data_IF_160479679455
#
_entry.id   IF_160479679455
#
_cell.length_a   1.000
_cell.length_b   1.000
_cell.length_c   1.000
_cell.angle_alpha   90.00
_cell.angle_beta   90.00
_cell.angle_gamma   90.00
#
_symmetry.space_group_name_H-M   'P 1'
#
loop_
_entity.id
_entity.type
_entity.pdbx_description
1 polymer ?
#
# COMPACT_ATOMS: atom_id res chain seq x y z
N UNK A 1 20.31 52.46 -3.69
CA UNK A 1 20.09 52.66 -2.37
C UNK A 1 20.98 52.69 -1.58
N UNK A 2 22.41 52.81 -1.43
CA UNK A 2 24.13 52.63 -1.01
C UNK A 2 24.37 54.15 -1.59
N UNK A 3 24.24 54.55 -2.40
CA UNK A 3 24.89 56.17 -2.51
C UNK A 3 23.68 57.08 -1.80
N UNK A 4 23.07 56.28 -0.77
CA UNK A 4 22.46 57.14 0.05
C UNK A 4 22.44 57.11 1.76
N UNK A 5 23.58 56.44 2.06
CA UNK A 5 24.05 55.97 3.49
C UNK A 5 25.43 56.70 3.41
N UNK A 6 26.37 57.11 2.18
CA UNK A 6 27.48 57.63 2.19
C UNK A 6 27.07 59.61 2.17
N UNK A 7 25.81 59.61 1.69
CA UNK A 7 25.56 61.18 1.48
C UNK A 7 25.20 61.44 3.00
N UNK A 8 24.74 60.43 3.88
CA UNK A 8 24.04 60.72 4.90
C UNK A 8 25.58 61.66 5.76
N UNK A 9 26.31 61.40 5.64
CA UNK A 9 27.59 62.09 6.13
C UNK A 9 28.07 63.10 5.79
N UNK A 10 27.85 63.71 4.57
CA UNK A 10 27.41 65.44 4.19
C UNK A 10 25.92 65.86 4.75
N UNK A 11 26.43 67.09 5.24
CA UNK A 11 24.86 67.67 5.98
C UNK A 11 24.22 68.32 5.05
N UNK A 12 22.64 67.73 4.62
CA UNK A 12 21.52 67.84 4.35
C UNK A 12 21.28 69.09 3.95
N UNK A 13 21.81 69.51 2.59
CA UNK A 13 21.08 70.63 1.90
C UNK A 13 22.15 71.45 0.92
N UNK A 14 23.73 70.94 1.19
CA UNK A 14 24.96 71.23 1.00
C UNK A 14 25.08 70.85 -0.68
N UNK A 15 25.37 72.10 -1.39
CA UNK A 15 25.12 71.40 -3.01
C UNK A 15 26.34 71.26 -3.55
N UNK A 16 25.77 69.84 -4.16
CA UNK A 16 27.17 69.42 -4.99
C UNK A 16 28.23 70.02 -5.41
N UNK A 17 28.19 71.93 -5.84
CA UNK A 17 29.03 72.20 -6.73
C UNK A 17 29.76 73.09 -5.66
N UNK A 18 29.29 73.48 -4.68
CA UNK A 18 29.87 74.36 -3.76
C UNK A 18 31.12 74.04 -3.17
N UNK A 19 32.58 74.98 -2.96
CA UNK A 19 33.57 74.60 -2.32
C UNK A 19 33.85 74.14 -0.97
N UNK A 20 34.45 72.98 -1.04
CA UNK A 20 34.32 72.33 0.10
C UNK A 20 35.35 73.31 0.77
N UNK A 21 35.12 73.36 2.64
CA UNK A 21 35.99 73.99 3.14
C UNK A 21 36.76 72.80 3.99
N UNK A 22 37.99 73.13 4.47
CA UNK A 22 39.47 72.17 5.26
C UNK A 22 38.68 71.79 6.65
N UNK A 23 37.31 72.45 6.97
CA UNK A 23 36.84 72.27 8.50
C UNK A 23 35.98 71.11 8.00
N UNK A 24 35.06 71.24 6.87
CA UNK A 24 33.69 70.49 6.74
C UNK A 24 34.18 69.28 6.33
N UNK A 25 35.36 69.18 5.45
CA UNK A 25 36.02 67.95 5.31
C UNK A 25 36.58 67.16 6.18
N UNK A 26 37.42 68.09 7.41
CA UNK A 26 37.79 67.13 8.52
C UNK A 26 36.84 66.87 9.43
N UNK A 27 35.38 67.10 9.55
CA UNK A 27 33.97 66.91 10.11
C UNK A 27 33.69 65.67 9.39
N UNK A 28 33.36 65.76 8.28
CA UNK A 28 33.11 64.58 7.46
C UNK A 28 33.93 63.27 7.44
N UNK A 29 35.52 63.32 7.40
CA UNK A 29 36.23 62.31 7.16
C UNK A 29 35.98 61.59 8.57
N UNK A 30 36.61 62.34 8.95
CA UNK A 30 36.67 61.86 10.90
C UNK A 30 34.97 61.11 11.10
N UNK A 31 33.95 61.91 11.06
CA UNK A 31 32.93 61.48 11.13
C UNK A 31 32.85 59.56 9.81
N UNK A 32 32.87 59.82 8.78
CA UNK A 32 33.22 58.35 8.21
C UNK A 32 33.54 57.44 8.37
N UNK A 33 35.36 58.18 9.13
CA UNK A 33 35.87 56.57 9.46
C UNK A 33 35.64 56.21 11.09
N UNK A 34 34.74 56.67 12.02
CA UNK A 34 34.52 56.45 12.85
C UNK A 34 32.83 55.40 12.34
N UNK A 35 31.96 55.64 11.53
CA UNK A 35 31.13 55.09 11.18
C UNK A 35 31.47 54.19 10.18
N UNK A 36 32.60 53.72 9.55
CA UNK A 36 33.17 52.70 8.45
C UNK A 36 34.03 51.93 8.64
N UNK A 37 35.06 52.43 9.57
CA UNK A 37 35.87 51.85 10.02
C UNK A 37 35.57 50.11 11.13
N UNK A 38 35.56 48.84 10.43
CA UNK A 38 35.60 47.77 11.25
C UNK A 38 36.27 47.81 12.47
N UNK A 39 37.60 47.84 12.20
CA UNK A 39 38.74 47.78 13.58
C UNK A 39 38.71 48.79 14.55
N UNK A 40 38.34 48.52 15.71
CA UNK A 40 38.49 49.33 16.59
C UNK A 40 40.63 50.38 16.94
N UNK A 41 40.99 49.62 15.96
CA UNK A 41 42.58 49.53 16.13
C UNK A 41 42.89 51.32 15.18
N UNK A 42 41.88 51.03 13.88
CA UNK A 42 42.02 51.90 12.57
C UNK A 42 40.66 53.14 13.02
N UNK A 43 40.10 53.20 14.21
CA UNK A 43 38.97 54.06 14.53
C UNK A 43 40.11 55.32 14.94
N UNK A 44 39.80 56.35 14.36
CA UNK A 44 40.45 58.06 14.70
C UNK A 44 39.15 58.31 15.62
N UNK A 45 38.93 58.37 17.17
CA UNK A 45 38.05 58.97 17.68
C UNK A 45 38.85 60.35 18.24
N UNK A 46 36.80 61.56 17.78
CA UNK A 46 37.30 62.81 18.41
C UNK A 46 37.81 62.88 20.12
N UNK A 47 39.07 62.81 20.30
CA UNK A 47 39.30 62.78 21.74
C UNK A 47 38.80 63.99 22.42
N UNK A 48 39.19 64.32 23.80
CA UNK A 48 38.13 65.14 24.18
C UNK A 48 39.56 66.29 24.79
N UNK A 49 39.49 67.44 24.49
CA UNK A 49 39.48 68.40 25.08
C UNK A 49 40.00 68.44 26.53
N UNK A 50 41.30 68.35 27.44
CA UNK A 50 41.41 68.42 28.97
C UNK A 50 42.37 69.92 28.76
N UNK A 51 41.53 70.48 29.52
CA UNK A 51 41.83 71.95 30.04
C UNK A 51 42.87 72.04 30.70
N UNK A 52 44.26 72.85 30.04
CA UNK A 52 45.99 72.80 30.47
C UNK A 52 46.96 71.30 30.35
N UNK A 53 45.74 70.43 29.92
CA UNK A 53 46.62 69.54 29.35
C UNK A 53 46.92 68.90 28.57
N UNK A 54 45.96 69.27 27.15
CA UNK A 54 45.86 69.02 25.98
C UNK A 54 46.59 70.64 25.21
N UNK A 55 47.47 70.60 24.49
CA UNK A 55 48.84 71.31 23.74
C UNK A 55 47.99 71.41 22.45
N UNK A 56 47.32 73.15 21.94
CA UNK A 56 46.73 72.98 20.85
C UNK A 56 47.64 73.21 19.51
N UNK A 57 47.29 71.89 18.63
CA UNK A 57 48.24 71.20 17.12
C UNK A 57 48.18 72.90 16.51
N UNK A 58 47.31 73.87 16.57
CA UNK A 58 47.21 74.76 15.54
C UNK A 58 47.48 76.09 16.26
N UNK A 59 47.77 77.43 15.77
CA UNK A 59 47.79 78.53 16.47
C UNK A 59 45.95 79.32 15.49
N UNK A 60 45.29 78.93 15.01
CA UNK A 60 44.27 79.64 14.66
C UNK A 60 42.95 78.62 14.52
N UNK A 61 43.07 77.70 15.51
CA UNK A 61 41.79 76.79 15.95
C UNK A 61 41.65 76.80 17.42
N UNK A 62 40.74 77.28 18.06
CA UNK A 62 40.35 77.63 19.42
C UNK A 62 39.53 75.95 19.98
N UNK A 63 39.69 76.25 21.16
CA UNK A 63 38.75 74.76 22.22
C UNK A 63 37.15 74.96 22.03
N UNK A 64 37.07 76.26 21.80
CA UNK A 64 35.68 76.40 21.77
C UNK A 64 34.93 76.73 20.20
N UNK A 65 35.66 76.00 19.21
CA UNK A 65 35.56 75.88 17.89
C UNK A 65 34.68 74.89 17.85
N UNK A 66 33.75 74.66 16.80
CA UNK A 66 32.54 73.33 17.12
C UNK A 66 33.50 72.26 16.20
N UNK A 67 34.16 72.61 15.37
CA UNK A 67 34.83 71.87 14.77
C UNK A 67 36.35 71.12 15.72
N UNK A 68 36.67 72.04 16.68
CA UNK A 68 37.87 71.87 17.59
C UNK A 68 38.33 70.09 17.27
N UNK A 69 37.28 69.07 17.92
CA UNK A 69 37.41 67.63 18.29
C UNK A 69 37.88 66.95 17.18
N UNK A 70 37.01 67.29 16.10
CA UNK A 70 37.21 66.75 14.73
C UNK A 70 38.81 67.15 13.99
N UNK A 71 39.36 68.16 14.18
CA UNK A 71 40.78 69.02 13.43
C UNK A 71 41.38 68.37 14.53
N UNK A 72 41.94 69.12 15.91
CA UNK A 72 42.80 68.70 16.76
C UNK A 72 42.81 67.17 17.51
N UNK A 73 41.82 67.06 17.52
CA UNK A 73 42.34 65.21 18.19
C UNK A 73 41.79 63.79 17.08
N UNK A 74 40.83 64.19 15.89
CA UNK A 74 40.85 63.37 15.07
C UNK A 74 41.97 63.37 14.02
N UNK A 75 42.54 64.13 13.43
CA UNK A 75 43.70 64.59 12.62
C UNK A 75 44.70 64.80 13.47
N UNK A 76 45.09 65.94 14.40
CA UNK A 76 46.41 66.20 14.16
C UNK A 76 47.51 65.38 15.44
N UNK A 77 46.15 65.28 16.55
CA UNK A 77 47.05 64.06 17.92
C UNK A 77 46.71 62.71 17.44
N UNK A 78 45.92 62.56 16.23
CA UNK A 78 46.35 61.19 15.35
C UNK A 78 47.70 61.29 14.42
N UNK A 79 48.40 62.12 14.22
CA UNK A 79 49.96 62.06 13.51
C UNK A 79 49.01 61.98 12.22
N UNK A 80 47.71 62.59 11.83
CA UNK A 80 47.40 62.25 10.05
C UNK A 80 47.53 63.22 9.31
N UNK A 81 47.83 64.57 10.29
CA UNK A 81 47.95 66.30 9.41
C UNK A 81 49.31 66.32 10.27
N UNK A 82 50.27 67.42 9.47
CA UNK A 82 51.50 68.61 10.40
C UNK A 82 50.53 69.34 10.89
N UNK A 83 51.32 69.15 12.34
CA UNK A 83 50.76 70.38 13.03
C UNK A 83 52.12 70.38 14.41
N UNK A 84 51.80 71.43 15.42
CA UNK A 84 52.70 71.42 16.33
C UNK A 84 53.42 70.07 16.87
N UNK A 85 52.66 69.33 17.17
CA UNK A 85 52.50 67.63 17.69
C UNK A 85 53.35 67.64 16.80
N UNK A 86 53.48 67.38 15.57
CA UNK A 86 54.31 66.43 14.89
C UNK A 86 55.87 67.08 14.41
N UNK A 87 55.41 68.21 15.32
CA UNK A 87 57.23 69.37 14.80
C UNK A 87 58.57 68.44 15.48
N UNK A 88 59.68 68.58 14.74
CA UNK A 88 60.94 68.87 15.21
C UNK A 88 61.60 69.71 15.97
N UNK A 89 62.50 69.64 16.73
CA UNK A 89 62.85 70.99 17.85
C UNK A 89 63.63 71.73 16.98
N UNK A 90 63.76 71.84 15.75
CA UNK A 90 64.63 72.63 15.01
C UNK A 90 63.29 74.21 13.73
N UNK A 91 62.25 73.40 14.31
CA UNK A 91 61.09 74.32 13.29
C UNK A 91 60.16 75.17 13.83
N UNK A 92 60.59 76.88 13.62
CA UNK A 92 60.36 77.94 14.22
C UNK A 92 59.27 78.66 13.32
N UNK A 93 58.28 78.84 14.12
CA UNK A 93 56.81 79.59 13.63
C UNK A 93 55.80 79.40 13.92
N UNK A 94 54.27 80.23 13.36
CA UNK A 94 53.11 79.94 13.65
C UNK A 94 52.64 78.49 12.76
N UNK A 95 52.14 77.41 13.28
CA UNK A 95 51.25 76.96 12.35
C UNK A 95 49.91 76.89 12.20
N UNK A 96 49.22 76.92 11.47
CA UNK A 96 47.80 76.89 11.05
C UNK A 96 47.22 76.50 9.82
N UNK A 97 45.86 76.22 11.11
CA UNK A 97 45.24 74.78 9.93
C UNK A 97 44.26 75.29 8.66
N UNK A 98 44.13 76.65 8.93
CA UNK A 98 42.98 77.80 8.05
C UNK A 98 41.80 77.09 7.82
N UNK A 99 40.67 77.07 8.86
CA UNK A 99 39.56 76.24 8.79
C UNK A 99 38.66 76.47 7.62
N UNK A 100 38.45 78.12 7.37
CA UNK A 100 37.70 78.21 6.56
C UNK A 100 38.09 78.64 5.06
N UNK A 101 39.30 77.85 4.90
CA UNK A 101 40.46 77.93 3.24
C UNK A 101 39.71 76.92 2.35
N UNK A 102 39.58 76.77 1.58
CA UNK A 102 39.07 75.75 0.41
C UNK A 102 40.18 75.13 0.60
N UNK A 103 39.20 73.75 0.70
CA UNK A 103 39.88 72.13 0.67
C UNK A 103 41.07 72.23 -0.63
N UNK A 104 41.91 71.49 -0.72
CA UNK A 104 42.76 71.72 -1.96
C UNK A 104 42.94 70.38 -2.30
N UNK A 105 42.96 70.12 -3.22
CA UNK A 105 42.86 68.36 -3.87
C UNK A 105 44.35 67.34 -3.22
N UNK A 106 45.23 68.27 -2.80
CA UNK A 106 46.32 67.50 -2.20
C UNK A 106 45.79 67.07 -0.94
N UNK A 107 45.28 67.95 -0.12
CA UNK A 107 44.66 67.73 1.53
C UNK A 107 43.81 66.53 1.45
N UNK A 108 42.81 66.77 0.20
CA UNK A 108 42.05 65.71 0.61
C UNK A 108 42.35 64.50 0.27
N UNK A 109 43.38 64.09 -0.94
CA UNK A 109 44.21 63.16 -1.22
C UNK A 109 44.76 62.26 0.05
N UNK A 110 45.57 63.24 0.78
CA UNK A 110 46.30 63.21 2.26
C UNK A 110 46.07 62.92 3.12
N UNK A 111 44.48 63.25 3.77
CA UNK A 111 43.94 63.06 4.77
C UNK A 111 43.43 61.96 4.57
N UNK A 112 42.61 61.59 3.79
CA UNK A 112 41.90 60.36 3.20
C UNK A 112 42.89 59.11 3.30
N UNK A 113 43.85 59.67 2.57
CA UNK A 113 44.84 57.95 2.74
C UNK A 113 45.35 58.07 3.92
N UNK A 114 45.47 59.11 4.77
CA UNK A 114 45.97 59.03 6.37
C UNK A 114 45.12 58.02 7.30
N UNK A 115 44.01 58.50 6.97
CA UNK A 115 42.96 57.70 7.77
C UNK A 115 42.69 56.41 7.71
N UNK A 116 42.54 55.83 5.80
CA UNK A 116 42.39 54.86 5.97
C UNK A 116 44.17 53.25 6.04
N UNK A 117 44.68 54.27 5.51
CA UNK A 117 46.23 53.21 5.54
C UNK A 117 47.04 53.54 6.74
N UNK A 118 47.21 52.35 7.20
CA UNK A 118 48.38 52.81 8.42
C UNK A 118 49.99 52.61 8.18
N UNK A 119 50.17 51.88 6.82
CA UNK A 119 51.28 52.46 5.80
C UNK A 119 51.12 52.87 4.69
N UNK A 120 51.90 53.90 4.07
CA UNK A 120 51.31 54.36 2.79
C UNK A 120 52.95 54.14 2.00
N UNK A 121 53.18 53.39 0.68
CA UNK A 121 54.11 52.99 -0.36
C UNK A 121 54.98 54.47 -0.01
N UNK A 122 56.50 53.52 -0.30
CA UNK A 122 57.45 54.66 -0.60
C UNK A 122 57.42 55.07 -1.83
N UNK A 123 56.82 56.46 -2.42
CA UNK A 123 56.51 57.26 -3.37
C UNK A 123 57.88 57.21 -4.26
N UNK A 124 57.89 56.80 -5.87
CA UNK A 124 59.10 57.13 -6.43
C UNK A 124 58.59 57.89 -7.93
N UNK A 125 59.28 59.28 -7.38
CA UNK A 125 58.95 60.36 -8.09
C UNK A 125 59.17 60.08 -9.66
N UNK A 126 59.95 59.02 -10.37
CA UNK A 126 59.80 59.28 -11.96
C UNK A 126 58.31 58.69 -12.61
N UNK A 127 58.17 57.56 -11.39
CA UNK A 127 56.71 56.88 -11.70
C UNK A 127 55.67 57.95 -11.15
N UNK A 128 55.75 58.70 -10.81
CA UNK A 128 54.74 59.45 -10.29
C UNK A 128 54.73 60.87 -11.43
N UNK A 129 55.43 61.07 -12.16
CA UNK A 129 56.16 62.14 -13.23
C UNK A 129 55.53 60.95 -14.48
N UNK A 130 55.41 60.30 -14.67
CA UNK A 130 54.47 59.38 -15.68
C UNK A 130 53.54 59.61 -15.40
N UNK A 131 52.81 59.87 -14.48
CA UNK A 131 51.43 60.23 -14.13
C UNK A 131 51.13 61.57 -14.58
N UNK A 132 51.49 62.42 -13.49
CA UNK A 132 51.10 63.98 -13.00
C UNK A 132 51.81 64.96 -13.90
N UNK A 133 52.18 65.46 -14.89
CA UNK A 133 52.84 66.78 -15.43
C UNK A 133 53.32 67.76 -14.27
N UNK A 134 52.60 68.06 -13.29
CA UNK A 134 52.56 68.74 -12.07
C UNK A 134 52.80 68.40 -10.79
N UNK A 135 53.78 67.15 -10.90
CA UNK A 135 54.43 66.33 -10.13
C UNK A 135 55.37 67.49 -8.85
N UNK A 136 56.00 68.86 -9.89
CA UNK A 136 57.15 69.26 -8.89
C UNK A 136 56.36 70.45 -8.03
N UNK A 137 54.70 70.42 -8.36
CA UNK A 137 53.76 71.25 -7.68
C UNK A 137 53.03 70.79 -6.44
N UNK A 138 54.04 69.67 -6.37
CA UNK A 138 52.64 68.97 -5.85
C UNK A 138 54.07 68.30 -4.28
N UNK A 139 53.26 68.63 -3.07
CA UNK A 139 54.45 69.02 -1.68
C UNK A 139 54.97 67.27 -1.62
N UNK A 140 55.85 67.28 -1.34
CA UNK A 140 56.74 66.18 -1.51
C UNK A 140 55.57 64.97 -0.38
N UNK A 141 55.43 65.17 0.75
CA UNK A 141 54.58 64.44 2.21
C UNK A 141 53.48 63.73 1.59
N UNK A 142 52.90 64.43 0.42
CA UNK A 142 51.78 63.69 0.02
C UNK A 142 51.98 62.78 -1.37
N UNK A 143 53.32 62.86 -1.60
CA UNK A 143 53.50 61.50 -3.01
C UNK A 143 53.33 60.27 -2.37
N UNK A 144 53.48 60.22 -1.23
CA UNK A 144 53.49 58.42 -0.60
C UNK A 144 51.55 58.06 -0.89
N UNK A 145 50.53 58.84 -0.98
CA UNK A 145 49.29 58.77 -0.99
C UNK A 145 49.13 58.72 -2.33
N UNK A 146 49.81 59.85 -3.55
CA UNK A 146 49.18 59.70 -4.33
C UNK A 146 49.84 58.49 -5.17
N UNK A 147 50.77 58.22 -4.66
CA UNK A 147 51.69 56.71 -5.36
C UNK A 147 50.62 55.56 -4.81
N UNK A 148 49.95 55.49 -3.44
CA UNK A 148 48.69 54.11 -3.20
C UNK A 148 47.40 54.61 -3.95
N UNK A 149 47.01 55.88 -4.50
CA UNK A 149 46.24 56.08 -5.51
C UNK A 149 46.04 55.36 -6.57
N UNK A 150 47.50 56.02 -7.25
CA UNK A 150 47.68 55.56 -8.36
C UNK A 150 47.76 53.96 -8.57
N UNK A 151 48.48 53.05 -7.54
CA UNK A 151 48.13 52.07 -7.10
C UNK A 151 46.95 51.11 -7.48
N UNK A 152 45.84 51.77 -6.69
CA UNK A 152 44.18 51.55 -6.62
C UNK A 152 43.38 51.43 -8.07
N UNK A 153 44.73 52.06 -8.97
CA UNK A 153 43.70 51.87 -10.38
C UNK A 153 42.69 52.08 -10.61
N UNK A 154 41.49 51.12 -11.23
CA UNK A 154 40.02 51.52 -11.15
C UNK A 154 39.63 52.31 -9.84
N UNK A 155 40.15 51.49 -8.53
CA UNK A 155 39.63 52.21 -7.09
C UNK A 155 40.19 53.70 -6.78
N UNK A 156 40.85 54.77 -7.91
CA UNK A 156 41.67 55.44 -7.59
C UNK A 156 40.36 56.78 -7.28
N UNK A 157 40.46 57.59 -5.88
CA UNK A 157 39.88 58.63 -5.26
C UNK A 157 40.02 59.59 -6.68
N UNK A 158 41.63 60.38 -7.08
CA UNK A 158 41.80 61.12 -8.23
C UNK A 158 40.69 60.96 -9.28
N UNK A 159 40.82 59.67 -9.93
CA UNK A 159 40.28 59.33 -10.75
C UNK A 159 38.47 59.68 -10.73
N UNK A 160 38.32 58.76 -9.50
CA UNK A 160 36.78 59.36 -9.27
C UNK A 160 36.18 60.55 -9.26
N UNK A 161 36.71 61.40 -8.14
CA UNK A 161 36.62 62.42 -7.48
C UNK A 161 36.65 63.51 -8.70
N UNK A 162 37.85 63.42 -9.54
CA UNK A 162 38.41 64.26 -10.34
C UNK A 162 38.48 64.23 -11.95
N UNK A 163 38.00 63.01 -12.38
CA UNK A 163 38.05 62.57 -13.78
C UNK A 163 39.38 62.06 -14.12
N UNK A 164 39.67 61.75 -15.45
CA UNK A 164 40.81 61.73 -16.12
C UNK A 164 41.53 62.50 -16.16
N UNK A 165 42.78 63.11 -15.22
CA UNK A 165 43.80 63.95 -15.71
C UNK A 165 45.09 63.78 -15.33
N UNK A 166 45.95 64.48 -16.52
CA UNK A 166 47.23 64.18 -16.25
C UNK A 166 47.80 65.81 -15.49
N UNK A 167 47.15 66.47 -14.76
CA UNK A 167 47.02 67.91 -14.37
C UNK A 167 46.81 67.55 -13.11
N UNK A 168 47.44 67.48 -12.10
CA UNK A 168 46.69 67.19 -10.91
C UNK A 168 46.29 68.52 -10.21
N UNK A 169 46.71 69.58 -10.11
CA UNK A 169 46.67 70.38 -10.05
C UNK A 169 46.48 70.92 -8.49
N UNK A 170 47.56 70.58 -7.43
CA UNK A 170 47.23 70.38 -6.19
C UNK A 170 46.58 71.22 -5.44
N UNK A 171 46.50 72.88 -5.64
CA UNK A 171 46.27 73.83 -4.95
C UNK A 171 44.79 73.95 -5.25
N UNK A 172 44.15 73.28 -6.53
CA UNK A 172 43.07 73.39 -7.10
C UNK A 172 41.87 73.18 -5.61
N UNK A 173 40.60 74.16 -5.66
CA UNK A 173 39.56 74.27 -4.61
C UNK A 173 38.89 72.61 -5.16
N UNK A 174 38.55 72.27 -4.01
CA UNK A 174 37.35 70.73 -4.32
C UNK A 174 35.96 71.28 -4.19
N UNK A 175 35.08 70.62 -4.70
CA UNK A 175 33.80 70.78 -4.39
C UNK A 175 33.14 69.58 -3.56
N UNK A 176 31.93 69.94 -2.83
CA UNK A 176 31.86 69.16 -1.82
C UNK A 176 31.32 67.72 -2.54
N UNK A 177 30.78 67.40 -3.60
CA UNK A 177 30.61 66.60 -4.53
C UNK A 177 32.03 65.78 -4.80
N UNK A 178 33.16 66.62 -4.89
CA UNK A 178 33.82 65.66 -4.97
C UNK A 178 34.80 65.02 -3.81
N UNK A 179 34.19 65.78 -2.52
CA UNK A 179 34.69 65.60 -1.24
C UNK A 179 33.45 64.00 -0.60
N UNK A 180 33.19 64.01 -1.04
CA UNK A 180 31.38 63.10 -1.12
C UNK A 180 31.79 61.85 -1.73
N UNK A 181 32.22 61.78 -2.94
CA UNK A 181 32.79 60.73 -3.73
C UNK A 181 33.76 60.29 -3.01
N UNK A 182 34.99 61.55 -2.67
CA UNK A 182 36.33 60.99 -2.19
C UNK A 182 35.77 59.93 -0.56
N UNK A 183 35.28 60.34 -0.26
CA UNK A 183 35.20 59.75 1.30
C UNK A 183 34.37 58.51 0.95
N UNK A 184 33.49 58.20 -0.28
CA UNK A 184 32.59 57.03 -0.48
C UNK A 184 33.35 56.47 -1.01
N UNK A 185 34.71 56.27 -1.59
CA UNK A 185 35.61 55.41 -2.02
C UNK A 185 36.67 54.80 -1.18
N UNK A 186 37.08 53.62 -1.33
CA UNK A 186 38.37 53.29 -0.47
C UNK A 186 37.90 51.86 0.39
N UNK A 187 38.60 51.49 1.24
CA UNK A 187 38.84 50.14 1.34
C UNK A 187 37.81 49.52 2.59
N UNK A 188 37.12 50.77 2.95
CA UNK A 188 36.22 50.49 4.16
C UNK A 188 34.63 50.24 3.11
N UNK A 189 34.66 51.51 2.09
CA UNK A 189 33.28 51.15 1.35
C UNK A 189 33.61 49.54 0.61
N UNK A 190 34.63 49.47 -0.14
CA UNK A 190 34.40 48.10 -0.56
C UNK A 190 34.10 46.70 0.24
N UNK A 191 34.83 46.50 1.73
CA UNK A 191 34.36 45.62 2.67
C UNK A 191 32.81 45.16 3.12
N UNK A 192 32.44 46.98 2.70
CA UNK A 192 30.95 46.76 3.20
C UNK A 192 30.31 46.28 1.82
N UNK A 193 30.60 46.81 0.68
CA UNK A 193 30.01 46.37 -0.50
C UNK A 193 30.12 44.55 -0.77
N UNK A 194 31.43 44.16 -0.19
CA UNK A 194 31.63 42.00 -0.56
C UNK A 194 31.06 41.83 0.82
N UNK A 195 30.69 42.31 1.79
CA UNK A 195 29.85 41.41 3.12
C UNK A 195 28.55 41.63 2.48
N UNK A 196 27.85 42.82 1.89
CA UNK A 196 26.39 42.88 1.75
C UNK A 196 26.30 41.67 0.21
N UNK A 197 26.88 41.73 -0.31
CA UNK A 197 27.24 41.08 -1.50
C UNK A 197 26.67 39.39 -0.73
N UNK A 198 27.52 39.20 0.35
CA UNK A 198 27.62 37.63 0.60
C UNK A 198 26.56 37.55 1.38
N UNK A 199 26.26 39.01 2.23
CA UNK A 199 24.52 38.76 2.94
C UNK A 199 23.22 38.47 1.53
N UNK A 200 23.48 39.21 0.94
CA UNK A 200 22.54 38.76 -0.26
C UNK A 200 22.54 37.41 -0.57
N UNK A 201 23.48 37.30 -1.14
CA UNK A 201 23.64 35.72 -1.28
C UNK A 201 23.25 34.42 -0.60
N UNK A 202 23.47 35.02 0.92
CA UNK A 202 22.99 34.24 2.11
C UNK A 202 21.34 34.06 1.92
N UNK A 203 20.55 35.23 2.14
CA UNK A 203 19.52 35.59 1.89
C UNK A 203 18.72 34.58 0.94
N UNK A 204 19.27 34.41 -0.27
CA UNK A 204 18.85 34.60 -1.41
C UNK A 204 18.75 32.58 -1.05
N UNK A 205 20.27 31.78 -0.68
CA UNK A 205 20.32 30.84 -0.03
C UNK A 205 18.96 30.17 0.63
N UNK A 206 19.07 30.96 1.95
CA UNK A 206 17.78 30.29 2.81
C UNK A 206 16.53 30.84 2.21
N UNK A 207 16.27 31.38 1.53
CA UNK A 207 14.63 31.42 0.38
C UNK A 207 14.92 29.86 -0.41
N UNK A 208 15.85 30.00 -1.11
CA UNK A 208 15.88 28.57 -1.64
C UNK A 208 15.46 27.43 -0.78
N UNK A 209 16.20 27.38 0.54
CA UNK A 209 16.09 25.88 1.63
C UNK A 209 14.97 26.13 1.73
N UNK A 210 13.95 27.52 1.99
CA UNK A 210 12.93 27.67 3.09
C UNK A 210 11.69 26.88 1.77
N UNK A 211 11.90 27.24 0.63
CA UNK A 211 10.83 26.84 -0.38
C UNK A 211 11.20 25.30 -0.92
N UNK A 212 12.57 24.59 -0.46
CA UNK A 212 12.48 23.22 -0.79
C UNK A 212 11.84 22.68 0.15
N UNK A 213 12.23 22.74 1.74
CA UNK A 213 10.98 22.21 2.98
C UNK A 213 9.49 22.62 2.62
N UNK A 214 9.57 24.08 2.03
CA UNK A 214 8.05 23.89 1.50
C UNK A 214 7.23 23.09 0.62
N UNK A 215 8.02 22.71 -0.23
CA UNK A 215 7.93 21.57 -1.62
C UNK A 215 7.65 20.21 -1.04
N UNK A 216 8.75 19.68 0.16
CA UNK A 216 9.12 18.09 0.80
C UNK A 216 7.89 18.28 1.51
N UNK A 217 6.90 19.08 2.43
CA UNK A 217 6.16 19.40 3.03
C UNK A 217 5.13 18.69 2.77
N UNK A 218 4.82 19.78 1.39
CA UNK A 218 3.77 19.57 0.47
C UNK A 218 3.68 18.23 0.19
N UNK A 219 4.62 18.03 -0.79
CA UNK A 219 5.18 16.29 -1.33
C UNK A 219 4.40 15.45 -0.40
N UNK A 220 4.80 15.35 1.03
CA UNK A 220 4.85 14.64 2.44
C UNK A 220 3.40 14.00 2.44
N UNK A 221 2.88 15.73 2.45
CA UNK A 221 1.53 15.61 2.54
C UNK A 221 0.08 14.69 1.66
N UNK A 222 0.63 14.76 0.23
CA UNK A 222 0.19 14.29 -0.48
C UNK A 222 0.20 12.63 -0.65
N UNK A 223 1.51 12.38 -0.43
CA UNK A 223 1.94 11.17 -0.56
C UNK A 223 0.98 10.23 0.95
N UNK A 224 0.77 10.77 1.96
CA UNK A 224 0.06 10.33 3.36
C UNK A 224 -1.24 10.15 3.09
N UNK A 225 -2.13 11.52 2.41
CA UNK A 225 -3.32 11.04 1.96
C UNK A 225 -3.25 10.00 0.78
N UNK A 226 -2.24 9.79 0.13
CA UNK A 226 -2.62 8.69 -1.03
C UNK A 226 -2.84 7.41 -0.35
N UNK A 227 -1.36 7.47 0.78
CA UNK A 227 -1.26 6.14 1.54
C UNK A 227 -2.58 5.53 2.51
N UNK A 228 -3.55 6.85 2.90
CA UNK A 228 -4.61 6.63 4.03
C UNK A 228 -6.15 5.97 3.20
N UNK A 229 -5.88 6.83 2.19
CA UNK A 229 -6.87 6.31 1.14
C UNK A 229 -6.88 4.91 0.75
N UNK A 230 -5.48 4.19 0.29
CA UNK A 230 -5.31 2.71 -0.14
C UNK A 230 -5.93 2.12 0.50
N UNK A 231 -4.96 2.68 2.15
CA UNK A 231 -5.17 1.73 3.33
C UNK A 231 -6.54 1.49 3.96
N UNK A 232 -7.46 2.54 3.28
CA UNK A 232 -8.72 2.86 3.69
C UNK A 232 -9.47 1.92 2.53
N UNK A 233 -9.13 1.58 1.62
CA UNK A 233 -9.59 0.70 0.30
C UNK A 233 -9.21 -0.47 0.62
N UNK A 234 -8.05 -0.93 1.25
CA UNK A 234 -7.39 -2.47 1.64
C UNK A 234 -8.27 -3.09 3.07
N UNK A 235 -8.74 -2.06 3.84
CA UNK A 235 -9.82 -2.13 4.79
C UNK A 235 -11.06 -3.00 4.29
N UNK A 236 -12.13 -2.05 3.44
CA UNK A 236 -13.00 -2.46 2.85
C UNK A 236 -12.95 -3.75 2.50
N UNK A 237 -11.77 -4.41 1.24
CA UNK A 237 -11.58 -5.08 0.65
C UNK A 237 -11.47 -6.62 1.58
N UNK A 238 -10.88 -5.92 2.77
CA UNK A 238 -10.85 -7.14 3.88
C UNK A 238 -11.94 -7.41 4.56
N UNK A 239 -12.68 -6.17 5.07
CA UNK A 239 -14.19 -6.40 5.35
C UNK A 239 -14.90 -7.05 4.45
N UNK A 240 -15.28 -7.24 3.07
CA UNK A 240 -15.80 -7.71 1.85
C UNK A 240 -15.34 -9.25 2.01
N UNK A 241 -14.24 -9.48 2.10
CA UNK A 241 -13.51 -10.53 1.82
C UNK A 241 -14.03 -11.73 3.20
N UNK A 242 -13.83 -10.72 4.48
CA UNK A 242 -14.81 -11.66 5.68
C UNK A 242 -15.85 -12.16 5.38
N UNK A 243 -17.05 -11.13 5.32
CA UNK A 243 -17.91 -11.18 5.08
C UNK A 243 -18.93 -12.52 3.94
N UNK A 244 -18.17 -12.44 2.75
CA UNK A 244 -17.88 -13.89 1.90
C UNK A 244 -17.50 -14.88 2.34
N UNK A 245 -16.36 -14.96 3.01
CA UNK A 245 -16.00 -15.96 3.45
C UNK A 245 -17.07 -16.49 4.94
N UNK A 246 -17.62 -15.50 5.82
CA UNK A 246 -18.68 -15.86 6.36
C UNK A 246 -19.85 -16.69 5.61
N UNK A 247 -20.38 -16.11 4.83
CA UNK A 247 -21.34 -16.81 3.91
C UNK A 247 -21.10 -17.91 3.51
N UNK A 248 -19.79 -18.05 3.03
CA UNK A 248 -19.42 -19.77 2.51
C UNK A 248 -19.32 -20.36 3.39
N UNK A 249 -19.37 -20.35 5.11
CA UNK A 249 -19.37 -21.17 5.89
C UNK A 249 -20.71 -21.69 6.63
N UNK A 250 -20.82 -20.38 6.46
CA UNK A 250 -22.70 -20.54 6.57
C UNK A 250 -23.76 -21.73 5.80
N UNK A 251 -23.42 -21.46 4.49
CA UNK A 251 -23.53 -22.48 3.38
C UNK A 251 -22.98 -23.97 3.88
N UNK A 252 -21.49 -23.74 3.99
CA UNK A 252 -20.98 -25.32 3.51
C UNK A 252 -21.60 -25.82 5.00
N UNK A 253 -21.79 -25.32 6.28
CA UNK A 253 -22.65 -25.65 7.67
C UNK A 253 -24.08 -26.51 7.21
N UNK A 254 -24.96 -25.60 6.11
CA UNK A 254 -26.19 -25.63 5.65
C UNK A 254 -26.14 -27.11 4.69
N UNK A 255 -25.41 -27.37 3.66
CA UNK A 255 -24.46 -28.25 2.78
C UNK A 255 -24.37 -29.61 3.92
N UNK A 256 -23.51 -29.53 5.21
CA UNK A 256 -23.23 -30.61 5.84
C UNK A 256 -24.53 -31.31 6.83
N UNK A 257 -25.22 -30.78 7.26
CA UNK A 257 -26.72 -30.57 7.98
C UNK A 257 -27.19 -31.43 6.71
N UNK A 258 -27.45 -31.00 5.82
CA UNK A 258 -28.54 -31.99 4.61
C UNK A 258 -28.17 -33.34 4.45
N UNK A 259 -26.30 -33.21 4.06
CA UNK A 259 -25.91 -34.72 3.50
C UNK A 259 -26.27 -35.45 5.08
N UNK A 260 -26.14 -34.94 6.19
CA UNK A 260 -26.23 -36.42 7.33
C UNK A 260 -27.44 -36.31 7.48
N UNK A 261 -28.56 -35.46 7.18
CA UNK A 261 -30.17 -35.77 6.93
C UNK A 261 -30.41 -37.08 6.13
N UNK A 262 -29.54 -36.39 4.47
CA UNK A 262 -29.69 -37.84 3.44
C UNK A 262 -28.95 -38.53 4.24
N UNK A 263 -28.17 -38.78 4.78
CA UNK A 263 -27.51 -40.03 5.14
C UNK A 263 -28.15 -40.64 6.14
N UNK A 264 -28.92 -40.15 7.00
CA UNK A 264 -29.48 -40.87 8.06
C UNK A 264 -31.03 -41.31 7.33
N UNK A 265 -30.95 -40.53 6.13
CA UNK A 265 -32.88 -41.02 5.70
C UNK A 265 -32.47 -42.76 4.89
N UNK A 266 -31.18 -42.63 4.08
CA UNK A 266 -30.41 -43.83 3.45
C UNK A 266 -30.26 -44.97 4.35
N UNK A 267 -30.06 -44.89 5.72
CA UNK A 267 -29.52 -45.60 6.79
C UNK A 267 -31.02 -46.40 7.16
N UNK A 268 -32.48 -45.32 7.05
CA UNK A 268 -33.36 -45.73 7.50
C UNK A 268 -34.10 -46.85 6.53
N UNK A 269 -34.12 -46.25 4.99
CA UNK A 269 -34.46 -46.91 4.12
C UNK A 269 -33.94 -48.37 4.61
N UNK A 270 -32.47 -48.48 4.21
CA UNK A 270 -31.63 -49.41 4.53
C UNK A 270 -31.86 -50.95 5.62
N UNK A 271 -33.04 -49.94 6.86
CA UNK A 271 -33.22 -50.92 7.41
C UNK A 271 -34.11 -51.47 7.50
N UNK A 272 -35.24 -51.16 7.13
CA UNK A 272 -36.71 -51.33 6.12
C UNK A 272 -36.26 -52.03 4.98
N UNK A 273 -35.17 -51.95 3.82
CA UNK A 273 -34.79 -53.21 3.40
C UNK A 273 -34.35 -54.56 3.82
N UNK A 274 -33.50 -54.09 4.54
CA UNK A 274 -33.30 -55.55 5.35
C UNK A 274 -34.17 -56.16 6.07
N UNK A 275 -35.23 -55.57 6.90
CA UNK A 275 -36.11 -56.19 7.29
C UNK A 275 -37.33 -56.54 6.66
N UNK A 276 -37.25 -56.20 5.81
CA UNK A 276 -38.37 -56.78 4.38
C UNK A 276 -37.59 -57.89 4.10
N UNK A 277 -36.06 -58.23 3.69
CA UNK A 277 -35.72 -59.23 3.51
C UNK A 277 -35.70 -60.23 4.28
N UNK A 278 -35.56 -60.13 5.40
CA UNK A 278 -35.37 -61.09 6.23
C UNK A 278 -37.38 -61.30 6.06
N UNK A 279 -38.10 -60.58 6.49
CA UNK A 279 -39.56 -61.18 6.38
C UNK A 279 -39.62 -61.86 5.16
N UNK A 280 -38.91 -61.76 3.96
CA UNK A 280 -38.94 -62.28 2.42
C UNK A 280 -38.64 -63.99 2.89
N UNK A 281 -37.44 -63.63 3.78
CA UNK A 281 -36.37 -65.01 4.20
C UNK A 281 -37.27 -66.24 4.29
N UNK A 282 -38.23 -65.48 6.00
CA UNK A 282 -39.04 -66.62 6.49
C UNK A 282 -40.08 -67.23 5.79
N UNK A 283 -40.90 -66.16 5.30
CA UNK A 283 -41.95 -66.69 4.13
C UNK A 283 -41.90 -67.86 3.26
N UNK A 284 -40.20 -67.77 2.84
CA UNK A 284 -39.89 -68.54 2.04
C UNK A 284 -39.80 -70.05 2.78
N UNK A 285 -39.01 -69.50 4.10
CA UNK A 285 -38.60 -70.22 4.79
C UNK A 285 -39.80 -71.70 4.96
N UNK A 286 -41.43 -70.90 5.29
CA UNK A 286 -42.55 -71.29 5.97
C UNK A 286 -43.37 -71.71 3.89
N UNK A 287 -42.84 -71.37 2.95
CA UNK A 287 -43.21 -72.03 1.84
C UNK A 287 -42.50 -73.62 1.36
N UNK A 288 -41.52 -73.36 1.82
CA UNK A 288 -40.45 -74.66 1.18
C UNK A 288 -41.11 -75.84 2.37
N UNK A 289 -41.44 -75.22 3.63
CA UNK A 289 -42.20 -76.45 4.69
C UNK A 289 -43.39 -76.94 4.53
N UNK A 290 -44.34 -75.81 3.88
CA UNK A 290 -45.32 -76.29 3.57
C UNK A 290 -45.59 -76.96 2.19
N UNK A 291 -44.59 -76.33 1.34
CA UNK A 291 -44.19 -77.53 -0.22
C UNK A 291 -43.75 -79.15 0.65
N UNK A 292 -42.72 -79.47 1.44
CA UNK A 292 -42.51 -80.40 1.97
C UNK A 292 -43.63 -81.44 2.25
N UNK A 293 -44.51 -80.92 3.48
CA UNK A 293 -45.56 -81.25 4.19
C UNK A 293 -46.55 -81.90 3.17
N UNK A 294 -46.37 -80.90 1.77
CA UNK A 294 -48.06 -81.42 0.90
C UNK A 294 -47.15 -82.38 -0.21
N UNK A 295 -45.79 -82.36 -0.91
CA UNK A 295 -45.04 -83.60 -0.80
C UNK A 295 -45.24 -84.69 -0.07
N UNK A 296 -45.29 -84.65 1.06
CA UNK A 296 -45.41 -85.83 2.04
C UNK A 296 -47.03 -86.50 1.71
N UNK A 297 -47.98 -85.40 1.98
CA UNK A 297 -49.31 -85.61 1.82
C UNK A 297 -49.66 -86.56 0.44
N UNK A 298 -49.04 -85.61 -0.97
CA UNK A 298 -48.99 -86.49 -1.62
C UNK A 298 -48.50 -87.92 -1.89
N UNK A 299 -47.32 -88.25 -1.27
CA UNK A 299 -47.15 -89.52 -0.79
C UNK A 299 -48.03 -90.16 -0.36
N UNK A 300 -49.04 -90.07 0.59
CA UNK A 300 -49.75 -90.48 1.54
C UNK A 300 -50.79 -90.41 0.75
N UNK A 301 -51.34 -89.89 -0.28
CA UNK A 301 -52.65 -89.96 -1.68
C UNK A 301 -52.03 -91.17 -2.36
N UNK A 302 -50.79 -90.93 -3.01
CA UNK A 302 -50.36 -91.87 -3.73
C UNK A 302 -50.39 -93.86 -3.54
N UNK A 303 -50.03 -93.98 -2.03
CA UNK A 303 -50.13 -95.05 -1.14
C UNK A 303 -51.26 -95.46 -1.17
N UNK A 304 -52.18 -94.68 -0.49
CA UNK A 304 -54.19 -94.70 -0.84
C UNK A 304 -54.38 -95.30 -1.92
N UNK A 305 -54.12 -94.52 -2.51
CA UNK A 305 -54.29 -94.70 -4.31
C UNK A 305 -54.10 -96.09 -4.58
N UNK A 306 -52.97 -96.73 -4.52
CA UNK A 306 -52.52 -97.99 -4.61
C UNK A 306 -53.08 -98.88 -4.20
N UNK A 307 -53.42 -98.61 -2.82
CA UNK A 307 -54.47 -99.82 -2.04
C UNK A 307 -56.02 -99.61 -2.51
N UNK A 308 -56.29 -98.56 -2.71
CA UNK A 308 -57.79 -98.59 -3.70
C UNK A 308 -58.04 -99.47 -4.98
N UNK A 309 -56.64 -99.14 -5.97
CA UNK A 309 -56.36 -99.94 -6.70
C UNK A 309 -56.38 -101.57 -6.85
N UNK A 310 -55.48 -102.04 -5.47
CA UNK A 310 -55.89 -103.56 -5.41
C UNK A 310 -56.74 -103.91 -5.01
N UNK A 311 -57.58 -103.42 -4.11
CA UNK A 311 -58.94 -103.72 -4.01
C UNK A 311 -59.87 -103.74 -4.77
N UNK A 312 -59.81 -102.70 -5.79
CA UNK A 312 -60.11 -102.83 -6.94
C UNK A 312 -60.04 -103.99 -7.79
N UNK A 313 -58.92 -104.43 -8.20
CA UNK A 313 -58.57 -105.67 -8.43
C UNK A 313 -58.90 -106.78 -8.07
N UNK A 314 -58.97 -106.83 -6.51
CA UNK A 314 -59.59 -107.89 -5.76
C UNK A 314 -61.06 -107.87 -6.17
N UNK A 315 -61.86 -106.52 -6.54
CA UNK A 315 -63.00 -107.07 -6.84
C UNK A 315 -63.27 -107.34 -8.00
N UNK A 316 -62.41 -106.89 -8.77
CA UNK A 316 -62.47 -107.50 -10.76
C UNK A 316 -62.91 -109.16 -10.41
N UNK A 317 -61.73 -109.72 -9.48
CA UNK A 317 -61.64 -110.89 -9.64
C UNK A 317 -62.64 -111.83 -8.62
N UNK A 318 -63.34 -111.17 -7.64
CA UNK A 318 -64.14 -111.56 -7.02
C UNK A 318 -65.86 -111.84 -8.11
N UNK A 319 -65.62 -111.00 -9.07
CA UNK A 319 -66.60 -110.67 -9.74
C UNK A 319 -66.75 -111.68 -11.02
N UNK A 320 -65.88 -112.04 -11.68
CA UNK A 320 -65.36 -113.04 -12.34
C UNK A 320 -65.58 -114.09 -12.38
N UNK A 321 -65.39 -114.47 -10.68
CA UNK A 321 -65.33 -115.57 -10.14
C UNK A 321 -67.14 -115.96 -9.98
N UNK A 322 -67.80 -114.85 -9.29
CA UNK A 322 -68.95 -114.85 -9.38
C UNK A 322 -69.75 -115.29 -10.69
N UNK A 323 -68.90 -114.67 -11.79
CA UNK A 323 -69.85 -114.90 -13.21
C UNK A 323 -69.23 -116.52 -13.63
N UNK A 324 -68.09 -117.26 -13.21
CA UNK A 324 -68.01 -118.45 -13.42
C UNK A 324 -69.28 -119.31 -12.65
N UNK A 325 -69.10 -119.33 -11.41
CA UNK A 325 -70.51 -119.99 -10.30
C UNK A 325 -71.78 -119.95 -11.00
N UNK A 326 -72.16 -118.61 -12.04
CA UNK A 326 -73.30 -118.03 -12.45
C UNK A 326 -73.73 -118.87 -13.41
N UNK A 327 -72.39 -119.21 -14.48
CA UNK A 327 -72.17 -120.40 -15.91
C UNK A 327 -72.35 -121.63 -15.21
N UNK A 328 -72.39 -122.15 -13.74
CA UNK A 328 -72.07 -123.28 -13.56
C UNK A 328 -73.64 -123.53 -13.12
N UNK A 329 -73.82 -122.58 -12.45
CA UNK A 329 -75.38 -122.76 -11.95
C UNK A 329 -76.47 -122.75 -13.48
N UNK A 330 -76.06 -122.05 -14.32
CA UNK A 330 -77.12 -122.03 -15.51
C UNK A 330 -76.59 -123.41 -15.96
N UNK A 331 -75.64 -124.08 -16.35
CA UNK A 331 -75.71 -125.58 -16.80
C UNK A 331 -76.50 -126.35 -16.10
N UNK A 332 -76.17 -126.83 -13.94
CA UNK A 332 -77.06 -127.53 -14.10
C UNK A 332 -78.57 -127.48 -13.67
N UNK A 333 -79.20 -126.14 -14.13
CA UNK A 333 -80.16 -125.56 -13.97
C UNK A 333 -81.09 -126.40 -15.14
N UNK A 334 -79.96 -126.17 -16.45
CA UNK A 334 -80.48 -126.64 -17.96
C UNK A 334 -80.33 -128.27 -17.90
N UNK A 335 -79.52 -128.75 -16.83
CA UNK A 335 -78.88 -130.40 -17.06
C UNK A 335 -80.78 -131.03 -15.85
N UNK A 336 -81.10 -130.19 -15.12
CA UNK A 336 -82.34 -130.50 -14.17
C UNK A 336 -83.30 -130.71 -14.93
N UNK A 337 -84.09 -129.51 -16.06
CA UNK A 337 -84.62 -129.13 -16.42
C UNK A 337 -84.84 -130.47 -17.56
N UNK A 338 -84.24 -130.99 -18.46
CA UNK A 338 -83.57 -131.83 -19.09
C UNK A 338 -83.59 -133.66 -18.08
N UNK A 339 -83.29 -133.50 -17.25
CA UNK A 339 -83.63 -134.91 -16.29
C UNK A 339 -85.87 -134.96 -16.59
N UNK A 340 -85.96 -133.78 -16.06
CA UNK A 340 -87.31 -133.94 -15.67
C UNK A 340 -88.64 -134.53 -17.27
N UNK A 341 -88.32 -133.57 -17.59
CA UNK A 341 -88.65 -133.79 -19.70
C UNK A 341 -88.59 -135.41 -19.69
N UNK A 342 -87.35 -136.00 -19.11
CA UNK A 342 -86.91 -137.91 -19.57
C UNK A 342 -88.34 -138.24 -18.51
N UNK A 343 -88.34 -138.05 -17.15
CA UNK A 343 -89.24 -138.86 -16.24
C UNK A 343 -90.69 -138.60 -16.89
N UNK A 344 -91.16 -137.37 -17.52
CA UNK A 344 -92.74 -137.24 -18.00
C UNK A 344 -92.81 -138.13 -19.12
N UNK A 345 -91.77 -138.23 -19.95
CA UNK A 345 -91.89 -139.48 -20.90
C UNK A 345 -92.23 -140.82 -21.11
N UNK A 346 -91.60 -140.99 -20.41
CA UNK A 346 -91.66 -142.42 -19.82
C UNK A 346 -92.32 -142.66 -18.74
N UNK A 347 -93.20 -141.96 -18.16
CA UNK A 347 -94.87 -142.45 -17.45
C UNK A 347 -95.86 -142.17 -18.50
N UNK A 348 -95.39 -141.74 -19.54
CA UNK A 348 -97.03 -141.82 -20.55
C UNK A 348 -96.85 -143.08 -21.77
N UNK A 349 -95.29 -143.71 -21.55
CA UNK A 349 -95.22 -144.77 -21.99
C UNK A 349 -95.81 -146.04 -21.45
N UNK A 350 -95.39 -145.61 -19.99
CA UNK A 350 -96.27 -147.15 -19.16
C UNK A 350 -97.71 -147.06 -19.26
N UNK A 351 -98.10 -146.04 -19.61
CA UNK A 351 -99.83 -145.77 -18.72
C UNK A 351 -100.51 -146.40 -20.34
N UNK A 352 -99.60 -146.57 -21.29
CA UNK A 352 -100.34 -146.85 -22.88
C UNK A 352 -100.44 -148.25 -23.07
N UNK A 353 -99.23 -149.09 -22.24
CA UNK A 353 -99.16 -150.40 -22.12
C UNK A 353 -100.62 -150.63 -21.19
N UNK A 354 -100.32 -150.51 -20.43
CA UNK A 354 -101.48 -150.77 -19.32
C UNK A 354 -103.05 -150.33 -19.86
N UNK A 355 -102.99 -149.78 -21.05
CA UNK A 355 -104.55 -149.88 -21.34
C UNK A 355 -104.70 -151.08 -22.53
N UNK A 356 -103.63 -151.38 -23.33
CA UNK A 356 -104.21 -152.61 -24.17
C UNK A 356 -103.81 -153.99 -23.64
N UNK A 357 -103.39 -154.00 -22.44
CA UNK A 357 -103.50 -155.33 -21.50
C UNK A 357 -105.08 -155.47 -21.15
N UNK A 358 -105.79 -154.39 -20.73
CA UNK A 358 -107.06 -154.29 -19.74
C UNK A 358 -108.22 -154.60 -21.31
N UNK A 359 -107.71 -154.30 -22.28
CA UNK A 359 -108.69 -154.36 -23.36
C UNK A 359 -108.51 -156.44 -24.28
N UNK A 360 -107.59 -156.60 -24.13
CA UNK A 360 -107.35 -157.71 -24.35
C UNK A 360 -107.77 -158.92 -23.21
N UNK A 361 -107.66 -158.71 -21.93
CA UNK A 361 -108.44 -159.48 -20.69
C UNK A 361 -109.74 -159.60 -20.70
N UNK A 362 -111.27 -158.34 -21.07
CA UNK A 362 -112.03 -158.61 -21.34
C UNK A 362 -112.44 -159.63 -22.57
N UNK A 363 -112.04 -159.22 -23.81
CA UNK A 363 -112.58 -160.55 -25.05
C UNK A 363 -111.94 -161.72 -24.70
N UNK A 364 -111.25 -161.80 -23.53
CA UNK A 364 -110.82 -163.79 -23.18
C UNK A 364 -111.75 -164.61 -22.44
N UNK A 365 -112.42 -163.73 -21.37
CA UNK A 365 -113.91 -163.83 -20.58
C UNK A 365 -114.65 -164.04 -21.49
N UNK A 366 -114.95 -163.77 -22.68
CA UNK A 366 -116.65 -163.88 -23.56
C UNK A 366 -116.32 -165.20 -24.72
N UNK A 367 -115.32 -166.07 -24.28
CA UNK A 367 -115.07 -167.23 -25.01
C UNK A 367 -114.90 -168.56 -24.16
N UNK A 368 -114.58 -168.47 -22.71
CA UNK A 368 -114.80 -169.27 -21.85
C UNK A 368 -113.65 -170.28 -21.74
N UNK A 369 -112.61 -169.62 -21.67
CA UNK A 369 -110.87 -169.65 -21.36
C UNK A 369 -110.53 -169.11 -19.89
N UNK A 370 -109.99 -169.64 -19.12
CA UNK A 370 -109.44 -169.03 -17.95
C UNK A 370 -108.17 -169.27 -17.79
N UNK A 371 -107.86 -168.09 -16.84
CA UNK A 371 -106.26 -167.65 -17.38
C UNK A 371 -105.74 -166.80 -16.24
N UNK A 372 -105.14 -167.68 -15.61
CA UNK A 372 -104.34 -167.41 -14.30
C UNK A 372 -102.96 -166.83 -15.09
N UNK A 373 -102.87 -165.38 -13.87
CA UNK A 373 -101.52 -164.58 -13.96
C UNK A 373 -101.07 -164.28 -12.81
N UNK A 374 -100.15 -164.89 -11.76
CA UNK A 374 -99.49 -164.52 -10.81
C UNK A 374 -98.60 -163.38 -10.76
N UNK A 375 -98.78 -162.76 -9.54
CA UNK A 375 -98.22 -161.31 -8.94
C UNK A 375 -97.06 -161.83 -7.84
N UNK A 376 -96.41 -161.53 -8.46
CA UNK A 376 -94.65 -160.63 -7.98
C UNK A 376 -94.31 -160.06 -9.16
N UNK A 377 -94.42 -159.01 -8.75
CA UNK A 377 -93.42 -157.83 -9.53
C UNK A 377 -93.78 -156.07 -9.32
#
# INVERSE_FOLDING_TARGET
FYSFSFVQVVEPGVGASTICTRREYARWLVAANRTLARNTGAKVSPAMYIEKVTEAAFDDVSPEDPDFPFIQAGLAEAGLIFSKLSRGPDSDGPIHFLPDRPLSRQDLISWKFAVENHSLPVANRNKLQERFIDIDNIHTDVWPAIAADVAAGDRSIISSAFGYTRLFQPHKPVTTGQAAVALSSGEASEHIGEELERLEAERHAEKAVAAEIALEARAQKEANAVFREELDRQRQLTVEAEAVAERLREELEKLKSEREEEKYGVMKERASLDAAKEALSRARLEVDELLQGLSSEKVKVVFERDRMEKLLAEIEEERDTLENVKSETQVEKKALVLARTWAEEEAKKAMAHAKVLEEARKRWESQGIEVHVDKDL
#
